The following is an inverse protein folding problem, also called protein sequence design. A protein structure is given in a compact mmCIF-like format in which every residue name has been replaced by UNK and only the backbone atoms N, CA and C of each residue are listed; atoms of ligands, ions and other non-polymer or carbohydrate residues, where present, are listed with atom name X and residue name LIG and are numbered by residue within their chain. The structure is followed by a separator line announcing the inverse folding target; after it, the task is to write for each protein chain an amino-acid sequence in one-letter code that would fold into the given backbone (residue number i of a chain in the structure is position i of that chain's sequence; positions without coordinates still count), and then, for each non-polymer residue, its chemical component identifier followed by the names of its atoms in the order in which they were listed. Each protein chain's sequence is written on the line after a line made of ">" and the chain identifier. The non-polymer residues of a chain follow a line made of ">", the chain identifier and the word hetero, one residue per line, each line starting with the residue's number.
data_IF_969649804679
#
_entry.id   IF_969649804679
#
_cell.length_a   1.000
_cell.length_b   1.000
_cell.length_c   1.000
_cell.angle_alpha   90.00
_cell.angle_beta   90.00
_cell.angle_gamma   90.00
#
_symmetry.space_group_name_H-M   'P 1'
#
loop_
_entity.id
_entity.type
_entity.pdbx_description
1 polymer ?
#
# COMPACT_ATOMS: atom_id res chain seq x y z
N UNK A 1 20.48 -29.57 -21.78
CA UNK A 1 20.00 -28.73 -20.42
C UNK A 1 20.80 -28.75 -19.64
N UNK A 2 21.05 -26.93 -19.25
CA UNK A 2 21.81 -26.42 -18.45
C UNK A 2 21.16 -26.25 -16.48
N UNK A 3 22.43 -27.24 -16.43
CA UNK A 3 22.21 -27.53 -14.91
C UNK A 3 21.63 -26.22 -14.19
N UNK A 4 20.79 -26.44 -13.27
CA UNK A 4 20.08 -25.22 -12.48
C UNK A 4 21.20 -25.16 -11.53
N UNK A 5 21.57 -24.04 -11.10
CA UNK A 5 22.49 -23.23 -10.21
C UNK A 5 21.86 -23.28 -8.76
N UNK A 6 22.36 -23.28 -8.11
CA UNK A 6 21.56 -22.46 -6.65
C UNK A 6 22.72 -21.49 -5.85
N UNK A 7 22.66 -20.59 -5.47
CA UNK A 7 23.29 -19.85 -4.17
C UNK A 7 22.37 -19.44 -2.68
N UNK A 8 23.05 -18.85 -1.93
CA UNK A 8 22.01 -18.19 -0.84
C UNK A 8 21.46 -17.21 -1.13
N UNK A 9 20.40 -16.97 -0.38
CA UNK A 9 19.85 -15.62 -1.23
C UNK A 9 20.46 -14.33 -0.73
N UNK A 10 20.48 -13.30 -1.53
CA UNK A 10 21.65 -12.41 -1.76
C UNK A 10 21.36 -11.25 -0.31
N UNK A 11 20.22 -10.92 0.01
CA UNK A 11 19.97 -10.69 1.32
C UNK A 11 20.74 -10.98 2.80
N UNK A 12 20.88 -12.67 2.35
CA UNK A 12 21.24 -13.44 3.67
C UNK A 12 22.99 -13.03 4.00
N UNK A 13 23.41 -12.99 5.53
CA UNK A 13 24.72 -13.09 5.43
C UNK A 13 25.14 -14.46 6.42
N UNK A 14 26.18 -15.02 5.54
CA UNK A 14 26.59 -16.48 6.67
C UNK A 14 27.57 -15.91 7.47
N UNK A 15 28.00 -16.15 9.23
CA UNK A 15 28.32 -15.88 10.17
C UNK A 15 28.94 -17.29 10.76
N UNK A 16 29.93 -17.32 11.41
CA UNK A 16 30.59 -18.23 11.97
C UNK A 16 31.46 -18.04 13.28
N UNK A 17 30.56 -18.31 14.53
CA UNK A 17 30.95 -17.78 15.83
C UNK A 17 31.18 -18.69 16.73
N UNK A 18 32.16 -19.14 17.37
CA UNK A 18 31.80 -19.99 18.97
C UNK A 18 31.36 -21.89 18.62
N UNK A 19 32.05 -22.13 17.12
CA UNK A 19 31.22 -23.31 16.77
C UNK A 19 29.80 -23.45 16.43
N UNK A 20 28.90 -21.99 16.38
CA UNK A 20 27.81 -21.83 16.10
C UNK A 20 27.75 -21.37 14.40
N UNK A 21 27.56 -21.68 13.38
CA UNK A 21 26.97 -21.18 11.51
C UNK A 21 25.90 -20.86 11.89
N UNK A 22 25.75 -19.55 11.55
CA UNK A 22 24.57 -18.85 11.21
C UNK A 22 24.19 -18.11 10.00
N UNK A 23 22.98 -18.17 9.22
CA UNK A 23 22.79 -17.50 7.94
C UNK A 23 21.58 -16.85 8.41
N UNK A 24 21.99 -15.27 8.43
CA UNK A 24 20.43 -14.42 8.89
C UNK A 24 20.36 -13.89 7.20
N UNK A 25 19.12 -13.38 7.32
CA UNK A 25 18.34 -12.65 6.07
C UNK A 25 17.19 -11.84 6.72
N UNK A 26 16.28 -10.94 6.04
CA UNK A 26 15.24 -10.18 6.76
C UNK A 26 14.08 -11.04 6.88
N UNK A 27 14.06 -12.12 6.17
CA UNK A 27 12.79 -13.04 6.13
C UNK A 27 13.05 -14.23 7.50
N UNK A 28 14.26 -13.95 8.25
CA UNK A 28 14.24 -14.92 9.30
C UNK A 28 15.90 -15.53 9.03
N UNK A 29 16.22 -16.89 10.31
CA UNK A 29 17.64 -16.66 10.39
C UNK A 29 17.53 -18.49 10.49
N UNK A 30 19.32 -19.25 10.12
CA UNK A 30 18.90 -20.86 10.46
C UNK A 30 19.91 -20.52 11.16
N UNK A 31 20.30 -21.24 12.06
CA UNK A 31 21.50 -21.10 13.27
C UNK A 31 21.37 -22.65 13.16
N UNK A 32 23.18 -23.59 12.97
CA UNK A 32 23.44 -24.66 13.41
C UNK A 32 24.71 -24.63 14.48
N UNK A 33 24.86 -25.76 15.43
CA UNK A 33 25.63 -26.13 16.22
C UNK A 33 26.67 -26.67 15.77
N UNK A 34 27.54 -26.53 16.01
CA UNK A 34 28.59 -27.56 15.23
C UNK A 34 28.41 -28.27 14.49
N UNK A 35 28.23 -27.22 12.91
CA UNK A 35 28.15 -28.48 11.77
C UNK A 35 29.51 -29.06 11.49
N UNK A 36 29.22 -30.01 10.96
CA UNK A 36 30.45 -30.84 10.33
C UNK A 36 31.21 -29.91 9.21
N UNK A 37 32.55 -29.96 9.19
CA UNK A 37 33.40 -29.06 8.41
C UNK A 37 33.15 -29.29 6.84
N UNK A 38 32.57 -30.05 6.09
CA UNK A 38 32.22 -30.70 5.23
C UNK A 38 30.88 -29.87 4.40
N UNK A 39 29.97 -30.11 5.86
CA UNK A 39 28.76 -28.83 5.61
C UNK A 39 28.80 -27.27 5.57
N UNK A 40 29.70 -26.79 6.61
CA UNK A 40 30.18 -25.61 6.44
C UNK A 40 31.24 -24.94 4.96
N UNK A 41 31.88 -25.65 4.57
CA UNK A 41 32.24 -25.77 3.47
C UNK A 41 31.25 -26.04 2.51
N UNK A 42 30.37 -26.56 2.02
CA UNK A 42 29.19 -26.69 1.21
C UNK A 42 28.57 -24.96 1.20
N UNK A 43 28.42 -24.75 2.62
CA UNK A 43 27.55 -23.25 2.80
C UNK A 43 28.36 -22.67 2.61
N UNK A 44 29.80 -21.88 2.62
CA UNK A 44 30.68 -21.30 2.06
C UNK A 44 30.59 -20.85 0.73
N UNK A 45 30.46 -21.94 0.13
CA UNK A 45 30.68 -22.21 -1.56
C UNK A 45 29.04 -21.40 -1.95
N UNK A 46 28.00 -21.99 -1.00
CA UNK A 46 26.62 -21.15 -1.36
C UNK A 46 26.53 -20.00 -1.45
N UNK A 47 27.49 -19.35 -0.06
CA UNK A 47 27.30 -17.58 0.02
C UNK A 47 28.50 -17.22 -1.00
N UNK A 48 29.21 -17.92 -1.56
CA UNK A 48 30.24 -17.30 -2.49
C UNK A 48 29.51 -16.69 -3.64
N UNK A 49 28.66 -17.65 -4.49
CA UNK A 49 28.05 -17.71 -5.48
C UNK A 49 27.30 -18.81 -6.31
N UNK A 50 26.91 -18.74 -7.57
CA UNK A 50 25.92 -19.77 -8.16
C UNK A 50 26.57 -21.30 -8.45
N UNK A 51 26.38 -22.14 -7.51
CA UNK A 51 26.76 -23.34 -7.64
C UNK A 51 25.73 -24.44 -8.19
N UNK A 52 26.64 -25.49 -8.71
CA UNK A 52 26.06 -26.65 -9.61
C UNK A 52 25.54 -27.59 -8.19
N UNK A 53 24.70 -28.36 -8.53
CA UNK A 53 24.40 -29.68 -7.35
C UNK A 53 25.51 -30.59 -7.23
N UNK A 54 25.63 -30.92 -8.46
CA UNK A 54 27.11 -31.88 -8.90
C UNK A 54 28.69 -31.16 -8.21
N UNK A 55 28.46 -30.25 -8.35
CA UNK A 55 29.81 -29.47 -7.52
C UNK A 55 29.49 -29.14 -6.08
N UNK A 56 27.91 -28.65 -5.33
CA UNK A 56 27.86 -28.85 -3.94
C UNK A 56 28.00 -30.57 -3.83
N UNK A 57 27.97 -31.46 -3.70
CA UNK A 57 27.86 -32.89 -3.65
C UNK A 57 29.45 -33.44 -3.52
N UNK A 58 29.92 -32.70 -4.01
CA UNK A 58 31.76 -32.85 -4.68
C UNK A 58 32.28 -32.32 -3.42
N UNK A 59 31.72 -31.16 -2.79
CA UNK A 59 32.45 -30.90 -1.67
C UNK A 59 32.01 -31.37 -0.09
N UNK A 60 31.23 -32.07 -0.42
CA UNK A 60 30.18 -32.56 1.05
C UNK A 60 30.70 -34.28 1.05
N UNK A 61 30.60 -34.44 -0.11
CA UNK A 61 31.75 -36.18 -0.36
C UNK A 61 30.11 -36.95 0.40
N UNK A 62 30.82 -38.36 -0.19
CA UNK A 62 29.48 -39.58 -0.11
C UNK A 62 28.82 -39.49 1.58
N UNK A 63 29.41 -39.47 2.01
CA UNK A 63 29.33 -39.39 3.70
C UNK A 63 28.66 -38.45 4.73
N UNK A 64 28.82 -37.42 4.31
CA UNK A 64 27.93 -36.19 3.50
C UNK A 64 26.88 -35.76 3.49
N UNK A 65 26.28 -36.56 2.38
CA UNK A 65 25.28 -36.22 1.04
C UNK A 65 24.02 -35.90 1.78
N UNK A 66 23.62 -36.97 3.19
CA UNK A 66 22.56 -37.24 3.62
C UNK A 66 21.77 -36.10 4.41
N UNK A 67 23.37 -35.56 5.07
CA UNK A 67 23.13 -34.54 6.25
C UNK A 67 22.71 -33.36 5.06
N UNK A 68 23.67 -33.24 4.41
CA UNK A 68 23.30 -32.10 3.74
C UNK A 68 21.88 -31.82 2.74
N UNK A 69 21.66 -33.10 2.25
CA UNK A 69 20.45 -32.83 1.91
C UNK A 69 18.86 -32.62 2.93
N UNK A 70 19.23 -32.51 3.90
CA UNK A 70 18.33 -32.17 5.10
C UNK A 70 18.32 -30.79 5.08
N UNK A 71 20.14 -30.38 5.15
CA UNK A 71 20.55 -28.91 5.61
C UNK A 71 19.41 -27.97 4.46
N UNK A 72 20.07 -28.87 3.18
CA UNK A 72 19.22 -28.21 1.53
C UNK A 72 18.15 -28.06 1.96
N UNK A 73 17.15 -29.02 2.50
CA UNK A 73 15.80 -28.87 2.24
C UNK A 73 15.05 -27.99 3.34
N UNK A 74 16.13 -27.76 4.51
CA UNK A 74 15.84 -26.53 5.65
C UNK A 74 16.19 -25.18 5.07
N UNK A 75 17.09 -25.29 4.26
CA UNK A 75 17.46 -23.95 3.17
C UNK A 75 16.28 -23.32 2.32
N UNK A 76 16.09 -24.35 1.94
CA UNK A 76 14.98 -24.17 1.13
C UNK A 76 13.97 -23.63 1.78
N UNK A 77 13.27 -24.54 2.82
CA UNK A 77 11.88 -24.17 3.44
C UNK A 77 11.80 -22.86 4.27
N UNK A 78 13.18 -22.17 4.07
CA UNK A 78 13.43 -20.84 4.93
C UNK A 78 13.20 -19.68 4.22
N UNK A 79 13.28 -20.18 2.56
CA UNK A 79 13.43 -19.03 1.79
C UNK A 79 14.70 -18.60 1.95
N UNK A 80 16.18 -19.25 2.08
CA UNK A 80 17.11 -18.89 1.80
C UNK A 80 17.94 -19.36 0.94
N UNK A 81 17.27 -19.71 -0.47
CA UNK A 81 18.17 -20.39 -1.47
C UNK A 81 17.45 -19.42 -2.41
N UNK A 82 18.41 -19.27 -3.22
CA UNK A 82 18.34 -18.74 -4.86
C UNK A 82 18.05 -19.87 -6.15
N UNK A 83 17.64 -19.53 -6.84
CA UNK A 83 17.72 -20.65 -7.90
C UNK A 83 17.54 -20.50 -9.49
N UNK A 84 18.83 -20.69 -10.14
CA UNK A 84 19.22 -19.92 -11.40
C UNK A 84 19.71 -20.77 -12.33
N UNK A 85 18.90 -20.12 -13.70
CA UNK A 85 19.88 -20.37 -15.31
C UNK A 85 20.04 -19.52 -15.65
N UNK A 86 20.56 -19.63 -16.71
CA UNK A 86 21.10 -18.48 -18.01
C UNK A 86 20.10 -17.67 -18.37
N UNK A 87 18.89 -17.77 -18.53
CA UNK A 87 17.33 -17.56 -18.68
C UNK A 87 16.70 -16.71 -17.63
N UNK A 88 16.85 -17.05 -16.58
CA UNK A 88 15.82 -16.77 -15.67
C UNK A 88 16.95 -17.01 -14.02
N UNK A 89 16.18 -16.56 -12.86
CA UNK A 89 16.19 -16.67 -11.44
C UNK A 89 15.30 -16.47 -11.05
N UNK A 90 15.09 -17.83 -9.49
CA UNK A 90 13.57 -17.63 -8.74
C UNK A 90 14.14 -17.29 -7.36
N UNK A 91 13.97 -16.05 -7.01
CA UNK A 91 14.38 -14.97 -5.87
C UNK A 91 12.84 -15.89 -4.92
N UNK A 92 14.00 -15.93 -3.63
CA UNK A 92 12.98 -15.42 -1.94
C UNK A 92 12.70 -14.10 -2.30
N UNK A 93 11.58 -13.59 -2.14
CA UNK A 93 11.24 -11.84 -1.60
C UNK A 93 10.73 -11.76 -0.16
N UNK A 94 9.61 -12.62 -0.10
CA UNK A 94 9.03 -12.71 1.39
C UNK A 94 9.70 -13.88 2.35
N UNK A 95 9.06 -14.06 3.44
CA UNK A 95 9.28 -15.56 4.20
C UNK A 95 8.53 -16.57 3.47
N UNK A 96 8.93 -17.79 3.78
CA UNK A 96 8.54 -19.09 3.55
C UNK A 96 8.91 -19.99 2.37
N UNK A 97 8.75 -20.97 2.07
CA UNK A 97 9.26 -21.74 0.99
C UNK A 97 9.49 -21.13 -0.57
N UNK A 98 10.51 -21.41 -0.77
CA UNK A 98 10.83 -21.12 -2.43
C UNK A 98 11.54 -21.98 -2.66
N UNK A 99 10.93 -22.42 -3.72
CA UNK A 99 11.95 -24.04 -4.57
C UNK A 99 10.89 -23.85 -6.36
N UNK A 100 12.31 -24.45 -7.69
CA UNK A 100 11.51 -24.74 -8.34
C UNK A 100 10.15 -25.16 -8.62
N UNK A 101 8.90 -24.96 -8.82
CA UNK A 101 7.15 -25.47 -9.00
C UNK A 101 7.53 -26.90 -9.96
N UNK A 102 6.62 -27.99 -9.96
CA UNK A 102 6.91 -29.01 -10.88
C UNK A 102 6.50 -27.99 -12.19
N UNK A 103 6.87 -28.77 -13.35
CA UNK A 103 6.95 -28.55 -15.09
C UNK A 103 5.06 -29.00 -14.89
N UNK A 104 4.50 -27.87 -15.68
CA UNK A 104 3.28 -28.09 -15.52
C UNK A 104 3.29 -29.19 -16.93
N UNK A 105 2.27 -30.25 -16.84
CA UNK A 105 2.04 -31.30 -17.64
C UNK A 105 2.09 -30.95 -19.10
N UNK A 106 2.96 -31.76 -19.89
CA UNK A 106 3.52 -31.16 -21.31
C UNK A 106 2.35 -30.74 -22.53
N UNK A 107 1.20 -31.09 -22.17
CA UNK A 107 -0.02 -30.64 -23.10
C UNK A 107 -1.10 -29.89 -21.75
N UNK A 108 -0.73 -29.54 -21.07
CA UNK A 108 -1.50 -28.55 -20.20
C UNK A 108 -1.82 -27.19 -20.76
N UNK A 109 -2.85 -26.58 -21.00
CA UNK A 109 -2.65 -25.28 -21.34
C UNK A 109 -2.63 -24.38 -19.78
N UNK A 110 -1.70 -23.78 -20.65
CA UNK A 110 -0.93 -22.57 -19.71
C UNK A 110 -0.61 -21.20 -20.50
N UNK A 111 -1.26 -20.39 -19.26
CA UNK A 111 -0.98 -18.69 -19.94
C UNK A 111 0.18 -17.96 -18.59
N UNK A 112 0.26 -16.62 -18.79
CA UNK A 112 0.69 -15.67 -17.61
C UNK A 112 -0.36 -15.63 -17.23
N UNK A 113 -1.08 -15.65 -15.36
CA UNK A 113 -1.95 -15.49 -14.97
C UNK A 113 -2.35 -14.08 -14.94
N UNK A 114 -3.73 -13.87 -15.08
CA UNK A 114 -3.85 -12.32 -15.58
C UNK A 114 -3.57 -11.35 -14.19
N UNK A 115 -3.11 -12.35 -12.95
CA UNK A 115 -2.54 -11.98 -11.63
C UNK A 115 -1.19 -11.22 -11.57
N UNK A 116 -0.40 -11.58 -12.60
CA UNK A 116 0.85 -11.26 -13.14
C UNK A 116 0.99 -10.06 -12.81
N UNK A 117 2.15 -9.92 -11.94
CA UNK A 117 2.71 -8.33 -12.99
C UNK A 117 4.24 -8.57 -12.76
N UNK A 118 4.64 -8.05 -13.94
CA UNK A 118 6.05 -7.98 -14.65
C UNK A 118 6.20 -6.08 -14.48
N UNK A 119 7.85 -6.11 -13.91
CA UNK A 119 8.00 -5.06 -13.44
C UNK A 119 9.63 -4.83 -14.01
N UNK A 120 10.45 -3.76 -14.53
CA UNK A 120 11.73 -3.52 -14.52
C UNK A 120 12.35 -3.01 -13.95
N UNK A 121 13.55 -4.06 -13.24
CA UNK A 121 14.66 -3.33 -12.44
C UNK A 121 15.61 -3.63 -12.83
N UNK A 122 16.96 -2.76 -12.62
CA UNK A 122 18.48 -3.47 -12.51
C UNK A 122 18.68 -4.15 -13.74
N UNK A 123 18.18 -3.64 -15.71
CA UNK A 123 18.03 -4.48 -16.40
C UNK A 123 16.61 -5.70 -16.22
N UNK A 124 16.39 -5.91 -15.68
CA UNK A 124 15.98 -7.70 -16.05
C UNK A 124 14.67 -7.35 -15.86
N UNK A 125 13.70 -8.42 -16.38
CA UNK A 125 11.89 -8.40 -16.05
C UNK A 125 11.50 -9.60 -14.64
N UNK A 126 11.18 -8.71 -13.74
CA UNK A 126 10.74 -9.64 -12.79
C UNK A 126 9.67 -9.71 -13.09
N UNK A 127 9.08 -11.05 -12.55
CA UNK A 127 7.53 -11.16 -12.90
C UNK A 127 7.13 -12.13 -11.40
N UNK A 128 5.83 -11.32 -11.05
CA UNK A 128 5.32 -11.91 -9.62
C UNK A 128 3.78 -12.23 -9.87
N UNK A 129 3.44 -12.57 -9.34
CA UNK A 129 2.19 -13.42 -8.54
C UNK A 129 1.74 -12.54 -7.59
N UNK A 130 0.33 -12.26 -7.32
CA UNK A 130 -0.08 -11.55 -6.15
C UNK A 130 0.16 -12.55 -4.42
N UNK A 131 0.43 -13.47 -4.41
CA UNK A 131 0.20 -14.22 -3.56
C UNK A 131 1.55 -14.92 -3.37
N UNK A 132 2.39 -15.19 -4.05
CA UNK A 132 3.39 -15.81 -3.61
C UNK A 132 4.87 -15.17 -3.43
N UNK A 133 5.74 -15.04 -2.48
CA UNK A 133 6.72 -14.60 -1.52
C UNK A 133 8.03 -15.06 -2.49
N UNK A 134 7.75 -15.06 -3.66
CA UNK A 134 8.48 -15.40 -4.78
C UNK A 134 8.86 -14.55 -6.35
N UNK A 135 9.62 -13.96 -6.78
CA UNK A 135 10.12 -13.46 -8.22
C UNK A 135 10.46 -14.13 -9.06
N UNK A 136 11.09 -14.33 -9.88
CA UNK A 136 11.15 -14.58 -11.13
C UNK A 136 11.96 -13.41 -11.84
N UNK A 137 12.97 -13.14 -12.10
CA UNK A 137 13.95 -12.46 -13.22
C UNK A 137 14.19 -12.99 -14.21
N UNK A 138 13.81 -12.60 -14.94
CA UNK A 138 13.82 -13.01 -16.63
C UNK A 138 15.19 -12.12 -17.18
N UNK A 139 16.24 -12.59 -17.61
CA UNK A 139 16.96 -12.30 -18.90
C UNK A 139 16.50 -12.00 -20.06
N UNK A 140 17.35 -10.74 -20.63
CA UNK A 140 16.79 -10.53 -21.84
C UNK A 140 16.35 -11.21 -22.63
N UNK A 141 17.07 -12.65 -23.06
CA UNK A 141 17.20 -13.46 -23.87
C UNK A 141 15.60 -14.11 -23.73
N UNK A 142 15.21 -14.17 -22.32
CA UNK A 142 14.00 -14.84 -21.81
C UNK A 142 12.60 -14.45 -22.17
N UNK A 143 12.55 -12.89 -22.19
CA UNK A 143 11.56 -11.96 -22.25
C UNK A 143 10.80 -12.06 -23.15
N UNK A 144 11.13 -12.51 -24.49
CA UNK A 144 10.08 -13.10 -25.31
C UNK A 144 8.94 -14.31 -24.92
N UNK A 145 9.28 -14.81 -24.34
CA UNK A 145 8.27 -15.94 -23.68
C UNK A 145 7.15 -15.32 -22.69
N UNK A 146 7.51 -13.99 -22.34
CA UNK A 146 6.22 -13.30 -21.43
C UNK A 146 4.95 -13.13 -22.80
N UNK A 147 5.53 -12.59 -23.86
CA UNK A 147 5.12 -12.09 -24.93
C UNK A 147 4.19 -13.45 -25.71
N UNK A 148 4.87 -14.77 -25.29
CA UNK A 148 4.23 -15.82 -26.28
C UNK A 148 3.30 -16.79 -25.34
N UNK A 149 3.40 -16.01 -23.48
CA UNK A 149 2.35 -16.69 -22.23
C UNK A 149 0.84 -15.62 -22.65
N UNK A 150 0.94 -14.49 -22.97
CA UNK A 150 0.28 -13.48 -23.45
C UNK A 150 -1.34 -14.18 -23.90
N UNK A 151 -1.14 -15.05 -24.27
CA UNK A 151 -2.35 -15.99 -24.40
C UNK A 151 -2.03 -17.71 -24.27
N UNK A 152 -2.83 -18.56 -24.11
CA UNK A 152 -2.68 -19.88 -23.96
C UNK A 152 -2.08 -20.95 -24.88
N UNK A 153 -1.16 -21.11 -24.49
CA UNK A 153 -0.36 -22.40 -24.94
C UNK A 153 0.19 -23.29 -24.20
N UNK A 154 0.45 -24.42 -24.99
CA UNK A 154 1.26 -25.66 -23.80
C UNK A 154 3.12 -25.63 -23.49
N UNK A 155 3.19 -26.16 -22.66
CA UNK A 155 4.85 -26.36 -22.17
C UNK A 155 5.53 -26.71 -23.56
N UNK A 156 5.12 -27.81 -24.13
CA UNK A 156 5.95 -28.49 -25.59
C UNK A 156 6.16 -27.60 -26.31
N UNK A 157 5.26 -26.24 -26.62
CA UNK A 157 5.24 -26.07 -27.63
C UNK A 157 6.33 -24.68 -27.40
N UNK A 158 6.43 -23.83 -25.86
CA UNK A 158 6.93 -23.08 -24.96
C UNK A 158 8.45 -23.60 -25.44
N UNK A 159 8.38 -24.75 -24.38
CA UNK A 159 10.39 -24.94 -23.91
C UNK A 159 10.15 -23.82 -22.59
N UNK A 160 11.57 -24.27 -22.66
CA UNK A 160 12.16 -23.10 -21.72
C UNK A 160 11.47 -24.07 -19.89
N UNK A 161 11.40 -25.32 -19.47
CA UNK A 161 11.23 -25.94 -18.28
C UNK A 161 11.20 -25.32 -17.36
N UNK A 162 12.96 -25.20 -17.14
CA UNK A 162 13.12 -24.77 -15.77
C UNK A 162 12.67 -23.09 -15.41
N UNK A 163 12.47 -22.21 -16.98
CA UNK A 163 11.29 -21.16 -16.72
C UNK A 163 10.15 -21.44 -16.46
N UNK A 164 9.71 -22.22 -16.77
CA UNK A 164 8.37 -22.43 -16.67
C UNK A 164 7.74 -22.72 -15.11
N UNK A 165 8.54 -23.75 -14.32
CA UNK A 165 8.99 -24.04 -12.90
C UNK A 165 8.86 -22.93 -12.04
N UNK A 166 9.94 -21.98 -12.65
CA UNK A 166 10.01 -20.96 -11.62
C UNK A 166 8.75 -20.09 -11.73
N UNK A 167 8.24 -19.48 -12.88
CA UNK A 167 7.11 -19.47 -13.00
C UNK A 167 5.50 -19.71 -12.20
N UNK A 168 5.76 -21.08 -12.13
CA UNK A 168 4.85 -21.87 -11.75
C UNK A 168 5.36 -21.49 -10.17
N UNK A 169 6.31 -21.41 -9.17
CA UNK A 169 6.55 -21.41 -8.09
C UNK A 169 6.42 -20.23 -7.26
N UNK A 170 6.65 -18.97 -8.78
CA UNK A 170 5.91 -17.49 -8.60
C UNK A 170 4.85 -17.02 -8.60
N UNK A 171 3.65 -18.46 -8.59
CA UNK A 171 2.43 -18.28 -8.84
C UNK A 171 1.59 -17.50 -9.92
N UNK A 172 2.54 -17.26 -11.10
CA UNK A 172 2.53 -16.54 -12.08
C UNK A 172 1.70 -17.25 -13.78
N UNK A 173 1.49 -18.44 -13.24
CA UNK A 173 0.96 -19.15 -14.43
C UNK A 173 -0.49 -19.57 -14.12
N UNK A 174 -1.20 -18.96 -14.86
CA UNK A 174 -2.44 -20.00 -14.91
C UNK A 174 -2.86 -21.03 -15.23
N UNK A 175 -3.65 -21.84 -15.12
CA UNK A 175 -4.40 -23.46 -15.78
C UNK A 175 -5.67 -22.85 -16.51
N UNK A 176 -6.31 -23.51 -17.21
CA UNK A 176 -7.61 -23.61 -17.79
C UNK A 176 -8.58 -22.82 -17.13
N UNK A 177 -8.73 -22.94 -15.79
CA UNK A 177 -9.70 -22.38 -14.43
C UNK A 177 -9.86 -21.06 -13.78
N UNK A 178 -8.92 -20.11 -14.33
CA UNK A 178 -8.51 -18.93 -13.52
C UNK A 178 -9.39 -18.70 -13.81
N UNK A 179 -10.76 -18.37 -14.80
CA UNK A 179 -12.36 -17.72 -15.21
C UNK A 179 -13.34 -18.64 -14.64
N UNK A 180 -13.14 -19.35 -14.53
CA UNK A 180 -14.28 -20.96 -14.05
C UNK A 180 -15.08 -20.76 -12.85
N UNK A 181 -14.72 -19.69 -11.99
CA UNK A 181 -15.41 -19.80 -10.46
C UNK A 181 -15.61 -18.49 -10.11
N UNK A 182 -16.37 -17.96 -9.43
CA UNK A 182 -16.63 -16.80 -8.74
C UNK A 182 -15.57 -15.91 -7.88
N UNK A 183 -14.79 -17.17 -7.08
CA UNK A 183 -13.83 -17.35 -5.97
C UNK A 183 -12.32 -16.34 -6.90
N UNK A 184 -11.92 -16.73 -8.14
CA UNK A 184 -11.05 -15.81 -8.50
C UNK A 184 -11.55 -14.54 -9.87
N UNK A 185 -12.76 -15.34 -10.49
CA UNK A 185 -13.45 -14.13 -11.47
C UNK A 185 -13.73 -12.73 -10.85
N UNK A 186 -14.18 -12.34 -9.35
CA UNK A 186 -14.69 -11.42 -8.22
C UNK A 186 -13.08 -10.19 -8.44
N UNK A 187 -12.14 -10.95 -8.39
CA UNK A 187 -10.89 -9.93 -8.20
C UNK A 187 -10.58 -9.33 -9.86
N UNK A 188 -10.24 -7.83 -9.54
CA UNK A 188 -9.51 -7.31 -10.32
C UNK A 188 -7.51 -7.39 -9.92
N UNK A 189 -6.93 -7.67 -10.58
CA UNK A 189 -5.48 -7.94 -10.79
C UNK A 189 -5.40 -6.57 -9.43
N UNK A 190 -5.40 -5.10 -9.78
CA UNK A 190 -5.17 -4.22 -8.62
C UNK A 190 -5.41 -4.48 -7.31
N UNK A 191 -6.87 -4.85 -7.26
CA UNK A 191 -7.50 -4.83 -5.99
C UNK A 191 -6.52 -6.41 -5.28
N UNK A 192 -6.61 -7.63 -5.43
CA UNK A 192 -5.73 -8.63 -4.99
C UNK A 192 -4.34 -8.11 -4.70
N UNK A 193 -3.87 -6.91 -5.66
CA UNK A 193 -2.55 -7.08 -5.73
C UNK A 193 -2.55 -6.20 -3.89
N UNK A 194 -3.13 -5.20 -3.66
CA UNK A 194 -3.55 -4.30 -2.57
C UNK A 194 -3.68 -5.01 -1.61
N UNK A 195 -4.85 -5.86 -1.64
CA UNK A 195 -5.15 -6.96 -0.62
C UNK A 195 -4.42 -7.76 0.11
N UNK A 196 -3.54 -8.56 -1.11
CA UNK A 196 -2.57 -9.94 -0.96
C UNK A 196 -0.98 -9.03 -0.01
N UNK A 197 -0.70 -8.09 -0.49
CA UNK A 197 0.13 -6.93 0.04
C UNK A 197 0.02 -6.34 1.25
N UNK A 198 -1.35 -5.72 1.50
CA UNK A 198 -1.35 -5.24 2.60
C UNK A 198 -1.78 -6.23 3.85
N UNK A 199 -2.26 -7.83 3.56
CA UNK A 199 -2.51 -8.73 4.36
C UNK A 199 -1.54 -9.57 4.98
N UNK A 200 -0.71 -9.83 3.26
CA UNK A 200 0.34 -10.76 3.64
C UNK A 200 1.77 -10.59 4.18
N UNK A 201 2.27 -10.08 5.61
CA UNK A 201 3.86 -9.63 5.71
C UNK A 201 4.50 -10.61 5.38
N UNK A 202 3.87 -12.15 5.03
CA UNK A 202 5.29 -13.15 4.75
C UNK A 202 5.39 -13.32 3.27
N UNK A 203 4.34 -12.22 2.26
CA UNK A 203 4.33 -12.07 0.85
C UNK A 203 5.23 -10.93 0.63
N UNK A 204 4.94 -10.23 1.03
CA UNK A 204 5.35 -8.65 1.08
C UNK A 204 7.09 -8.45 0.96
N UNK A 205 7.46 -9.28 2.00
CA UNK A 205 9.25 -9.21 2.73
C UNK A 205 9.28 -8.03 3.48
N UNK A 206 9.08 -6.96 3.31
CA UNK A 206 9.17 -5.94 4.32
C UNK A 206 7.38 -5.64 4.40
N UNK A 207 7.55 -5.21 5.97
CA UNK A 207 6.17 -5.24 6.08
C UNK A 207 6.06 -3.94 7.34
N UNK A 208 5.08 -3.09 6.93
CA UNK A 208 4.82 -2.24 8.50
C UNK A 208 5.89 -1.29 8.53
N UNK A 209 6.13 -1.07 9.83
CA UNK A 209 7.16 -0.14 10.16
C UNK A 209 8.69 -0.25 9.46
N UNK A 210 9.04 -0.25 8.82
CA UNK A 210 10.29 -0.63 7.93
C UNK A 210 11.03 0.39 7.46
N UNK A 211 10.56 2.35 7.63
CA UNK A 211 11.31 3.04 7.44
C UNK A 211 12.30 2.89 5.92
N UNK A 212 11.29 3.07 4.92
CA UNK A 212 12.56 2.45 3.68
C UNK A 212 13.32 4.25 3.70
N UNK A 213 13.10 5.26 3.84
CA UNK A 213 13.36 6.61 3.61
C UNK A 213 14.26 6.99 4.34
N UNK A 214 14.34 6.39 5.76
CA UNK A 214 15.39 7.50 7.17
C UNK A 214 16.54 7.60 6.86
N UNK A 215 17.16 6.65 5.75
CA UNK A 215 18.26 6.67 5.79
C UNK A 215 18.79 8.08 4.74
N UNK A 216 17.36 8.84 3.78
CA UNK A 216 17.84 8.94 2.71
C UNK A 216 17.07 10.54 2.94
N UNK A 217 16.32 10.54 3.33
CA UNK A 217 15.40 11.81 3.19
C UNK A 217 14.91 11.82 4.67
N UNK A 218 14.46 13.61 5.28
CA UNK A 218 13.90 13.46 6.42
C UNK A 218 12.35 13.55 6.04
N UNK A 219 11.68 13.23 7.34
CA UNK A 219 10.40 13.21 7.48
C UNK A 219 9.38 14.62 6.70
N UNK A 220 8.73 14.64 6.55
CA UNK A 220 7.83 15.85 6.29
C UNK A 220 7.04 15.92 7.56
N UNK A 221 7.12 17.89 7.65
CA UNK A 221 6.51 18.45 8.98
C UNK A 221 5.25 17.86 8.87
N UNK A 222 4.45 17.72 10.62
CA UNK A 222 3.25 17.63 10.71
C UNK A 222 2.08 18.70 10.23
N UNK A 223 2.55 19.66 10.26
CA UNK A 223 1.64 20.81 9.31
C UNK A 223 2.26 20.90 7.93
N UNK A 224 1.49 20.93 6.96
CA UNK A 224 1.81 21.46 5.59
C UNK A 224 2.28 23.23 6.23
N UNK A 225 3.11 23.10 4.67
CA UNK A 225 3.60 25.12 4.20
C UNK A 225 2.04 25.55 4.32
N UNK A 226 1.82 27.04 5.04
CA UNK A 226 0.86 27.77 4.79
C UNK A 226 0.48 28.46 3.24
N UNK A 227 -0.84 27.94 2.86
CA UNK A 227 -1.40 28.88 1.78
C UNK A 227 -0.94 30.06 1.54
N UNK A 228 -0.69 30.80 0.92
CA UNK A 228 -0.10 32.40 0.49
C UNK A 228 -1.26 33.28 -0.20
N UNK A 229 -2.51 32.49 -0.02
CA UNK A 229 -3.70 33.17 -0.18
C UNK A 229 -4.24 33.95 1.34
N UNK A 230 -5.58 34.17 0.89
CA UNK A 230 -6.56 34.41 2.07
C UNK A 230 -6.55 33.89 3.47
N UNK A 231 -6.43 34.22 4.70
CA UNK A 231 -6.68 33.22 5.41
C UNK A 231 -7.49 34.38 6.37
N UNK A 232 -8.36 32.62 6.87
CA UNK A 232 -9.55 33.45 7.77
C UNK A 232 -9.67 32.73 9.08
N UNK A 233 -9.15 32.88 10.20
CA UNK A 233 -9.18 32.50 11.46
C UNK A 233 -10.71 32.03 11.98
N UNK A 234 -10.96 30.47 12.63
CA UNK A 234 -12.27 30.50 12.59
C UNK A 234 -12.59 30.27 14.14
N UNK A 235 -13.87 30.66 14.42
CA UNK A 235 -13.93 30.62 15.76
C UNK A 235 -13.93 29.27 16.77
N UNK A 236 -13.20 28.89 17.75
CA UNK A 236 -13.05 27.88 18.68
C UNK A 236 -14.44 27.45 18.89
N UNK A 237 -15.38 26.43 19.44
CA UNK A 237 -16.56 25.95 19.83
C UNK A 237 -16.26 25.84 21.45
N UNK A 238 -17.23 26.00 22.52
CA UNK A 238 -16.77 25.99 23.61
C UNK A 238 -17.47 24.31 23.91
N UNK A 239 -16.12 22.89 24.19
CA UNK A 239 -16.28 21.94 24.05
C UNK A 239 -16.71 21.47 25.69
N UNK A 240 -17.55 22.69 26.49
CA UNK A 240 -17.84 22.09 27.70
C UNK A 240 -19.33 21.83 27.23
N UNK A 241 -19.79 22.89 26.43
CA UNK A 241 -21.23 23.03 25.79
C UNK A 241 -21.71 21.50 25.84
N UNK A 242 -23.27 21.03 26.32
CA UNK A 242 -23.66 20.24 26.09
C UNK A 242 -24.21 19.66 24.87
N UNK A 243 -23.82 18.59 24.43
CA UNK A 243 -24.41 18.03 23.46
C UNK A 243 -24.78 17.18 23.33
N UNK A 244 -25.88 15.91 22.46
CA UNK A 244 -25.97 14.63 22.00
C UNK A 244 -25.56 13.71 22.77
N UNK A 245 -25.62 12.74 23.61
CA UNK A 245 -25.17 11.08 24.01
C UNK A 245 -24.40 10.42 23.02
N UNK A 246 -23.80 9.91 23.11
CA UNK A 246 -22.66 8.54 22.09
C UNK A 246 -23.63 8.16 21.26
N UNK A 247 -24.61 6.85 22.01
CA UNK A 247 -25.52 6.67 21.87
C UNK A 247 -26.33 6.41 20.91
N UNK A 248 -27.43 8.11 21.42
CA UNK A 248 -28.52 8.90 20.25
C UNK A 248 -27.60 9.18 19.44
N UNK A 249 -26.57 9.48 19.25
CA UNK A 249 -25.75 10.42 18.27
C UNK A 249 -25.73 8.88 17.13
N UNK A 250 -25.30 7.44 16.98
CA UNK A 250 -24.74 6.53 16.79
C UNK A 250 -26.39 6.17 16.11
N UNK A 251 -27.50 6.43 16.66
CA UNK A 251 -28.89 5.90 16.36
C UNK A 251 -29.06 6.85 15.14
N UNK A 252 -29.14 7.77 15.65
CA UNK A 252 -29.86 9.21 15.02
C UNK A 252 -28.72 8.96 13.31
N UNK A 253 -27.71 9.25 13.41
CA UNK A 253 -27.02 9.20 12.11
C UNK A 253 -27.51 8.35 10.66
N UNK A 254 -27.31 9.27 9.88
CA UNK A 254 -27.65 8.97 8.58
C UNK A 254 -27.43 9.73 7.53
N UNK A 255 -27.16 9.50 6.13
CA UNK A 255 -26.58 9.84 5.41
C UNK A 255 -27.39 10.87 4.91
N UNK A 256 -27.41 11.95 4.73
CA UNK A 256 -28.41 13.21 4.37
C UNK A 256 -27.85 13.55 3.09
N UNK A 257 -28.87 13.64 1.63
CA UNK A 257 -28.45 14.10 0.73
C UNK A 257 -29.46 15.24 -0.11
N UNK A 258 -29.80 15.93 1.23
CA UNK A 258 -30.93 16.85 0.41
C UNK A 258 -30.28 18.08 1.62
N UNK A 259 -29.88 19.22 0.52
CA UNK A 259 -29.22 20.40 1.54
C UNK A 259 -30.80 21.05 1.35
N UNK A 260 -30.77 22.60 2.47
CA UNK A 260 -31.75 23.68 2.68
C UNK A 260 -30.89 24.63 1.56
N UNK A 261 -31.02 25.09 0.53
CA UNK A 261 -30.05 25.75 -0.41
C UNK A 261 -31.06 27.13 0.20
N UNK A 262 -32.11 27.24 0.72
CA UNK A 262 -32.39 28.72 0.79
C UNK A 262 -31.68 28.90 2.58
N UNK A 263 -31.25 28.22 2.82
CA UNK A 263 -30.39 28.58 4.41
C UNK A 263 -29.12 27.90 4.19
N UNK A 264 -28.11 27.99 3.55
CA UNK A 264 -26.81 27.33 3.78
C UNK A 264 -25.78 27.04 4.41
N UNK A 265 -24.92 26.33 5.32
CA UNK A 265 -24.09 26.28 6.26
C UNK A 265 -23.79 27.58 6.33
N UNK A 266 -23.29 27.94 7.66
CA UNK A 266 -22.68 29.39 8.15
C UNK A 266 -21.16 28.88 8.21
N UNK A 267 -20.09 29.97 8.22
CA UNK A 267 -18.45 29.48 8.77
C UNK A 267 -18.90 29.32 9.79
N UNK A 268 -19.30 29.84 10.95
CA UNK A 268 -19.77 29.36 12.19
C UNK A 268 -19.77 27.80 12.39
N UNK A 269 -20.55 27.68 11.78
CA UNK A 269 -20.85 25.58 11.64
C UNK A 269 -20.22 25.22 11.21
N UNK A 270 -18.97 25.74 10.06
CA UNK A 270 -18.08 24.62 9.30
C UNK A 270 -17.09 24.70 10.04
N UNK A 271 -16.43 25.66 10.66
CA UNK A 271 -15.63 25.95 11.89
C UNK A 271 -15.66 24.98 13.00
N UNK A 272 -17.08 24.88 13.59
CA UNK A 272 -16.97 23.86 14.48
C UNK A 272 -16.96 22.43 14.16
N UNK A 273 -17.70 22.68 13.64
CA UNK A 273 -16.93 20.49 12.90
C UNK A 273 -15.95 20.16 12.38
N UNK A 274 -15.16 21.39 12.04
CA UNK A 274 -14.07 21.10 11.35
C UNK A 274 -12.73 21.01 13.08
N UNK A 275 -13.15 21.91 13.81
CA UNK A 275 -12.43 21.90 15.55
C UNK A 275 -12.71 20.44 16.20
N UNK A 276 -14.23 20.13 16.23
CA UNK A 276 -14.39 19.06 16.79
C UNK A 276 -13.37 18.00 15.69
N UNK A 277 -13.65 17.82 14.62
CA UNK A 277 -12.99 16.70 13.91
C UNK A 277 -12.22 16.34 13.70
N UNK A 278 -11.12 17.81 13.37
CA UNK A 278 -9.96 17.59 12.95
C UNK A 278 -8.78 18.11 13.62
N UNK A 279 -8.76 19.22 14.69
CA UNK A 279 -7.54 19.80 15.13
C UNK A 279 -6.80 19.45 15.48
N UNK A 280 -5.17 20.01 15.70
CA UNK A 280 -4.30 19.42 16.41
C UNK A 280 -4.63 19.80 18.00
N UNK A 281 -4.49 18.98 18.69
CA UNK A 281 -4.26 19.05 20.11
C UNK A 281 -2.92 19.66 20.54
N UNK A 282 -2.02 18.42 20.35
CA UNK A 282 -1.04 18.21 20.40
C UNK A 282 0.14 18.24 19.19
N UNK A 283 1.29 18.64 19.12
CA UNK A 283 2.62 17.76 18.77
C UNK A 283 3.44 17.19 19.35
N UNK A 284 4.36 16.23 19.25
CA UNK A 284 5.71 15.71 19.81
C UNK A 284 6.35 15.17 18.72
N UNK A 285 7.96 14.77 19.45
CA UNK A 285 8.75 14.25 18.68
C UNK A 285 8.59 12.41 19.13
N UNK A 286 8.80 11.81 17.68
CA UNK A 286 9.29 10.52 17.88
C UNK A 286 10.58 9.82 18.22
N UNK A 287 10.91 8.93 18.65
CA UNK A 287 11.95 8.62 19.04
C UNK A 287 12.57 8.17 17.57
N UNK A 288 11.79 8.19 16.48
CA UNK A 288 12.34 7.75 15.02
C UNK A 288 12.45 8.76 14.34
N UNK A 289 12.73 10.29 14.79
CA UNK A 289 12.83 11.25 13.99
C UNK A 289 11.92 11.81 13.49
N UNK A 290 10.76 11.44 13.18
CA UNK A 290 9.26 11.79 12.70
C UNK A 290 8.62 13.25 13.77
N UNK A 291 8.46 13.82 14.11
CA UNK A 291 7.01 15.05 14.30
C UNK A 291 5.89 14.39 13.95
N UNK A 292 5.19 14.02 15.25
CA UNK A 292 3.97 13.69 15.06
C UNK A 292 2.51 14.49 16.09
N UNK A 293 1.48 14.49 15.69
CA UNK A 293 0.25 15.40 16.04
C UNK A 293 -0.68 14.70 16.90
N UNK A 294 -1.15 14.74 17.67
CA UNK A 294 -2.96 14.52 18.20
C UNK A 294 -3.76 15.10 17.74
N UNK A 295 -4.81 14.21 16.68
CA UNK A 295 -5.72 15.16 16.96
C UNK A 295 -7.38 14.09 17.20
N UNK A 296 -8.49 14.54 16.96
CA UNK A 296 -9.71 13.86 17.84
C UNK A 296 -9.77 12.45 17.06
N UNK A 297 -9.51 11.87 16.37
CA UNK A 297 -9.86 10.76 15.96
C UNK A 297 -7.99 9.57 15.57
N UNK A 298 -8.11 8.68 15.79
CA UNK A 298 -7.07 7.68 15.77
C UNK A 298 -6.18 8.04 14.68
N UNK A 299 -4.66 7.53 14.44
CA UNK A 299 -3.90 7.60 13.06
C UNK A 299 -3.12 6.62 13.55
N UNK A 300 -2.67 5.31 12.38
CA UNK A 300 -1.56 4.63 12.08
C UNK A 300 -0.24 5.27 13.11
N UNK A 301 0.23 5.13 14.08
CA UNK A 301 1.67 5.85 14.65
C UNK A 301 1.37 6.81 14.52
N UNK A 302 0.90 7.84 14.80
CA UNK A 302 0.20 8.95 15.21
C UNK A 302 0.30 10.12 13.92
N UNK A 303 1.12 9.43 12.93
CA UNK A 303 1.57 9.81 11.87
C UNK A 303 0.59 11.37 11.35
N UNK A 304 -0.71 11.14 11.30
CA UNK A 304 -1.80 12.29 10.83
C UNK A 304 -1.56 12.85 9.47
N UNK A 305 -1.18 11.82 8.05
CA UNK A 305 -1.18 12.31 6.79
C UNK A 305 -2.32 12.76 6.22
N UNK A 306 -3.54 13.19 6.32
CA UNK A 306 -4.36 13.36 5.68
C UNK A 306 -4.98 15.21 6.78
N UNK A 307 -4.95 15.46 5.14
CA UNK A 307 -5.33 17.27 5.37
C UNK A 307 -6.83 17.16 4.82
N UNK A 308 -7.24 18.16 4.97
CA UNK A 308 -8.70 18.45 4.39
C UNK A 308 -8.97 19.86 3.33
N UNK A 309 -9.63 20.04 2.76
CA UNK A 309 -9.73 21.20 1.55
C UNK A 309 -11.48 20.88 1.52
N UNK A 310 -11.90 22.27 2.27
CA UNK A 310 -13.44 22.57 1.84
C UNK A 310 -13.50 23.19 0.49
N UNK A 311 -14.23 22.38 -0.56
CA UNK A 311 -14.19 22.97 -1.75
C UNK A 311 -15.86 23.85 -1.30
N UNK A 312 -15.77 25.01 -1.29
CA UNK A 312 -17.12 25.68 -0.86
C UNK A 312 -17.84 26.50 -2.45
N UNK A 313 -18.93 25.84 -2.39
CA UNK A 313 -20.13 26.24 -3.35
C UNK A 313 -21.01 27.36 -2.79
N UNK A 314 -21.53 27.25 -1.89
CA UNK A 314 -22.07 27.54 -0.79
C UNK A 314 -22.02 27.70 0.48
N UNK A 315 -21.81 29.01 1.26
CA UNK A 315 -21.08 28.84 2.96
C UNK A 315 -21.81 30.44 3.38
N UNK A 316 -22.62 30.62 3.83
CA UNK A 316 -22.83 31.91 5.00
C UNK A 316 -21.49 32.43 5.81
N UNK A 317 -20.64 33.72 4.81
CA UNK A 317 -19.68 34.38 5.80
C UNK A 317 -18.28 33.64 4.94
N UNK A 318 -18.49 33.08 3.71
CA UNK A 318 -17.39 32.62 3.45
C UNK A 318 -17.92 32.38 1.51
N UNK A 319 -16.41 32.91 1.24
CA UNK A 319 -16.32 32.79 -0.50
C UNK A 319 -16.18 31.97 -1.22
N UNK A 320 -17.28 31.40 -2.69
CA UNK A 320 -16.74 30.73 -2.76
C UNK A 320 -15.11 29.69 -3.38
N UNK A 321 -14.71 29.02 -3.35
CA UNK A 321 -13.17 28.67 -3.86
C UNK A 321 -12.72 27.07 -2.77
N UNK A 322 -11.82 26.96 -2.70
CA UNK A 322 -10.65 25.76 -2.49
C UNK A 322 -10.11 26.35 -1.37
N UNK A 323 -10.70 25.87 0.07
CA UNK A 323 -9.91 26.35 0.92
C UNK A 323 -9.21 25.44 1.92
N UNK A 324 -8.15 25.37 2.29
CA UNK A 324 -7.23 24.05 2.81
C UNK A 324 -7.54 24.74 4.66
N UNK A 325 -7.84 23.69 5.39
CA UNK A 325 -7.96 23.83 6.51
C UNK A 325 -6.66 23.47 7.50
N UNK A 326 -6.23 24.65 8.04
CA UNK A 326 -5.18 24.72 8.86
C UNK A 326 -5.42 24.12 10.42
N UNK A 327 -5.20 22.80 10.27
CA UNK A 327 -5.52 22.32 11.75
C UNK A 327 -4.37 22.82 12.85
N UNK A 328 -3.65 23.22 12.52
CA UNK A 328 -2.79 23.75 13.96
C UNK A 328 -3.39 25.17 14.44
N UNK A 329 -3.07 26.14 13.63
CA UNK A 329 -4.18 27.43 13.46
C UNK A 329 -5.45 27.31 14.03
N UNK A 330 -6.24 26.68 13.55
CA UNK A 330 -7.95 26.47 13.17
C UNK A 330 -8.03 27.42 12.39
N UNK A 331 -8.16 28.01 11.24
CA UNK A 331 -8.49 28.73 10.05
C UNK A 331 -8.32 27.84 8.73
N UNK A 332 -9.02 28.83 7.94
CA UNK A 332 -8.93 28.39 6.56
C UNK A 332 -8.06 29.62 5.78
N UNK A 333 -7.35 28.67 4.45
CA UNK A 333 -6.53 29.40 3.71
C UNK A 333 -6.88 28.95 2.51
N UNK A 334 -7.07 30.33 1.37
CA UNK A 334 -7.70 29.66 0.35
C UNK A 334 -6.51 29.16 -0.35
N UNK A 335 -7.00 28.53 -1.49
CA UNK A 335 -5.81 27.74 -2.18
C UNK A 335 -5.93 28.41 -3.53
N UNK A 336 -7.12 28.14 -4.24
CA UNK A 336 -7.67 29.03 -5.24
C UNK A 336 -9.55 29.55 -5.32
N UNK A 337 -9.38 30.37 -5.93
CA UNK A 337 -10.63 30.99 -6.34
C UNK A 337 -11.51 29.88 -7.20
N UNK A 338 -12.55 29.84 -7.84
CA UNK A 338 -13.14 29.41 -8.30
C UNK A 338 -13.04 28.92 -9.76
N UNK A 339 -13.06 28.06 -10.25
CA UNK A 339 -12.46 27.37 -11.63
C UNK A 339 -13.37 26.29 -12.65
N UNK A 340 -12.73 25.73 -13.84
CA UNK A 340 -13.57 25.02 -14.30
C UNK A 340 -13.15 23.63 -13.53
N UNK A 341 -11.76 23.23 -13.14
CA UNK A 341 -11.67 21.72 -12.47
C UNK A 341 -12.54 21.66 -11.06
N UNK A 342 -12.73 22.75 -10.16
CA UNK A 342 -13.54 22.82 -8.86
C UNK A 342 -15.02 22.57 -9.50
N UNK A 343 -15.33 23.22 -10.50
CA UNK A 343 -16.58 22.48 -11.19
C UNK A 343 -17.00 21.55 -11.19
N UNK A 344 -16.08 20.56 -12.63
CA UNK A 344 -15.86 19.42 -12.33
C UNK A 344 -16.01 18.14 -11.18
N UNK A 345 -15.17 18.81 -9.63
CA UNK A 345 -15.18 18.18 -8.89
C UNK A 345 -16.93 17.72 -8.03
N UNK A 346 -17.41 19.21 -8.12
CA UNK A 346 -18.56 19.66 -7.98
C UNK A 346 -19.68 18.45 -8.48
N UNK A 347 -19.75 18.86 -9.46
CA UNK A 347 -20.44 17.66 -10.74
C UNK A 347 -20.54 16.21 -10.40
N UNK A 348 -19.51 15.84 -9.98
CA UNK A 348 -19.00 14.31 -9.71
C UNK A 348 -19.42 14.41 -8.43
N UNK A 349 -19.70 14.70 -7.48
CA UNK A 349 -19.89 14.92 -6.07
C UNK A 349 -21.50 14.98 -6.27
N UNK A 350 -21.91 15.82 -6.48
CA UNK A 350 -23.08 15.72 -6.95
C UNK A 350 -23.87 14.77 -7.63
N UNK A 351 -23.19 13.85 -8.42
CA UNK A 351 -23.74 12.87 -9.35
C UNK A 351 -23.26 11.49 -7.84
N UNK A 352 -22.36 11.24 -7.52
CA UNK A 352 -21.91 10.25 -6.40
C UNK A 352 -23.15 10.34 -5.33
N UNK A 353 -22.72 11.35 -4.91
CA UNK A 353 -24.05 11.64 -3.76
C UNK A 353 -25.94 11.56 -4.39
N UNK A 354 -26.23 11.34 -5.49
CA UNK A 354 -27.20 11.49 -5.93
C UNK A 354 -28.43 12.95 -5.10
N UNK A 355 -27.24 13.93 -5.63
CA UNK A 355 -27.70 15.44 -4.92
C UNK A 355 -28.66 15.73 -6.14
N UNK A 356 -29.75 16.51 -6.38
CA UNK A 356 -30.83 17.29 -6.74
C UNK A 356 -30.24 18.72 -7.45
N UNK A 357 -29.32 19.63 -6.33
CA UNK A 357 -29.11 20.63 -6.82
C UNK A 357 -26.77 20.04 -6.24
N UNK A 358 -26.61 20.94 -6.14
CA UNK A 358 -25.05 21.24 -6.26
C UNK A 358 -24.89 21.27 -4.84
N UNK A 359 -23.48 20.20 -3.94
CA UNK A 359 -23.09 20.59 -2.51
C UNK A 359 -23.16 21.74 -1.84
N UNK A 360 -23.00 21.97 -0.90
CA UNK A 360 -22.77 23.24 -0.55
C UNK A 360 -21.15 23.23 0.24
N UNK A 361 -21.08 22.66 0.13
CA UNK A 361 -19.38 22.01 0.42
C UNK A 361 -19.12 20.84 0.41
N UNK A 362 -17.96 20.32 -0.60
CA UNK A 362 -17.20 19.58 -0.95
C UNK A 362 -16.37 19.66 0.58
N UNK A 363 -15.88 18.16 1.89
CA UNK A 363 -14.78 18.31 2.06
C UNK A 363 -14.17 17.30 1.11
N UNK A 364 -13.07 17.75 0.60
CA UNK A 364 -12.03 16.80 -0.28
C UNK A 364 -11.07 16.62 1.03
N UNK A 365 -10.88 15.08 1.64
CA UNK A 365 -9.78 14.36 2.13
C UNK A 365 -8.60 14.29 1.56
N UNK A 366 -7.09 14.62 1.74
CA UNK A 366 -6.32 14.36 0.78
C UNK A 366 -5.49 13.55 1.75
N UNK A 367 -4.13 12.72 1.10
CA UNK A 367 -3.11 12.63 1.77
C UNK A 367 -1.62 12.99 1.64
N UNK A 368 -0.57 13.57 2.13
CA UNK A 368 0.65 13.66 2.14
C UNK A 368 1.41 12.25 2.07
N UNK A 369 1.51 11.58 1.19
CA UNK A 369 1.74 10.35 0.77
C UNK A 369 3.17 10.29 1.41
N UNK A 370 3.75 10.74 1.45
CA UNK A 370 5.23 11.07 1.72
C UNK A 370 5.22 11.16 3.51
N UNK A 371 4.48 11.75 3.88
CA UNK A 371 4.21 11.18 5.72
C UNK A 371 4.29 10.16 6.57
N UNK A 372 3.34 9.12 5.30
CA UNK A 372 2.93 7.59 6.42
C UNK A 372 3.65 6.85 5.30
N UNK A 373 4.41 7.17 3.84
CA UNK A 373 4.99 6.18 3.07
C UNK A 373 6.96 6.10 3.94
N UNK A 374 6.98 7.42 4.58
CA UNK A 374 8.73 7.45 5.00
C UNK A 374 8.74 5.90 6.24
N UNK A 375 7.76 5.89 7.05
CA UNK A 375 7.60 4.87 7.98
C UNK A 375 7.22 3.88 7.51
N UNK A 376 6.03 3.52 6.50
CA UNK A 376 5.54 2.33 6.70
C UNK A 376 5.85 1.82 5.01
N UNK A 377 5.74 0.23 5.12
CA UNK A 377 6.01 -0.22 3.32
C UNK A 377 4.63 -1.24 3.74
N UNK A 378 4.25 -1.25 2.04
CA UNK A 378 3.14 -2.24 1.95
C UNK A 378 1.39 -2.41 2.80
N UNK A 379 1.65 -1.27 3.64
CA UNK A 379 0.83 -1.44 4.12
C UNK A 379 -0.07 0.26 4.40
N UNK A 380 0.96 1.26 3.76
CA UNK A 380 1.11 2.62 4.12
C UNK A 380 -0.48 3.09 3.36
N UNK A 381 -0.35 3.14 1.87
CA UNK A 381 -1.80 3.10 1.34
C UNK A 381 -3.23 2.77 2.31
N UNK A 382 -3.03 1.00 2.61
CA UNK A 382 -3.80 0.89 3.25
C UNK A 382 -4.01 1.01 4.84
N UNK A 383 -3.43 2.05 4.91
CA UNK A 383 -3.38 2.61 6.21
C UNK A 383 -4.25 4.34 5.86
N UNK A 384 -3.91 4.69 4.83
CA UNK A 384 -4.86 5.67 4.60
C UNK A 384 -6.02 5.83 4.81
N UNK A 385 -6.72 5.23 3.70
CA UNK A 385 -7.73 4.32 3.21
C UNK A 385 -8.59 3.84 4.97
N UNK A 386 -7.69 3.25 5.53
CA UNK A 386 -8.31 3.11 7.30
C UNK A 386 -8.45 4.56 7.72
N UNK A 387 -8.12 5.48 7.61
CA UNK A 387 -7.73 6.54 8.26
C UNK A 387 -8.90 7.44 7.68
N UNK A 388 -9.03 7.36 6.26
CA UNK A 388 -10.47 8.03 5.38
C UNK A 388 -12.02 7.32 6.37
N UNK A 389 -11.56 6.64 6.41
CA UNK A 389 -13.07 5.83 6.86
C UNK A 389 -13.12 6.55 8.51
N UNK A 390 -12.09 6.49 9.13
CA UNK A 390 -12.20 7.03 11.01
C UNK A 390 -12.30 8.43 10.46
N UNK A 391 -12.07 8.93 9.92
CA UNK A 391 -12.79 10.82 9.79
C UNK A 391 -13.79 10.60 9.38
N UNK A 392 -13.92 9.66 8.25
CA UNK A 392 -15.70 9.74 7.93
C UNK A 392 -16.38 9.47 8.48
N UNK A 393 -16.55 8.56 9.52
CA UNK A 393 -17.16 8.38 10.76
C UNK A 393 -16.85 9.23 11.85
N UNK A 394 -16.10 9.78 11.85
CA UNK A 394 -15.83 11.71 12.85
C UNK A 394 -16.63 12.39 12.72
N UNK A 395 -16.42 12.66 11.57
CA UNK A 395 -17.59 13.79 10.34
C UNK A 395 -18.76 13.67 11.05
N UNK A 396 -19.11 12.25 10.30
CA UNK A 396 -20.96 12.08 10.56
C UNK A 396 -21.50 12.08 11.79
N UNK A 397 -20.81 11.22 12.91
CA UNK A 397 -21.09 11.37 14.38
C UNK A 397 -21.08 13.14 14.51
N UNK A 398 -20.35 13.99 14.67
CA UNK A 398 -19.48 15.32 14.74
C UNK A 398 -21.00 16.29 14.12
N UNK A 399 -21.26 16.01 12.42
CA UNK A 399 -22.35 16.60 11.44
C UNK A 399 -23.38 16.03 12.33
N UNK A 400 -24.12 14.72 12.55
CA UNK A 400 -25.10 14.42 13.16
C UNK A 400 -25.57 15.18 14.51
N UNK A 401 -24.81 15.50 15.63
CA UNK A 401 -24.61 16.33 16.50
C UNK A 401 -25.06 17.33 16.26
N UNK A 402 -24.70 18.05 15.27
CA UNK A 402 -24.73 19.22 14.82
C UNK A 402 -26.07 19.66 14.33
N UNK A 403 -26.75 18.64 13.88
CA UNK A 403 -27.81 18.71 12.61
C UNK A 403 -27.30 18.94 11.34
N UNK A 404 -26.48 18.39 11.15
CA UNK A 404 -25.84 19.05 9.62
C UNK A 404 -25.97 17.53 8.71
N UNK A 405 -26.28 18.52 7.39
CA UNK A 405 -26.49 16.94 6.24
C UNK A 405 -24.81 16.56 6.03
N UNK A 406 -24.72 15.40 6.21
CA UNK A 406 -23.17 14.90 5.88
C UNK A 406 -23.57 13.64 5.07
N UNK A 407 -22.98 13.42 4.03
CA UNK A 407 -22.96 12.16 2.91
C UNK A 407 -21.47 11.54 2.80
N UNK A 408 -20.59 10.71 3.23
CA UNK A 408 -19.04 10.51 2.59
C UNK A 408 -19.63 9.85 1.14
N UNK A 409 -18.72 9.47 0.39
CA UNK A 409 -18.55 9.37 -1.00
C UNK A 409 -17.67 8.12 -1.33
N UNK A 410 -18.16 7.48 -2.24
CA UNK A 410 -17.05 6.43 -2.50
C UNK A 410 -15.93 6.27 -3.45
N UNK A 411 -16.25 7.89 -4.12
CA UNK A 411 -14.98 7.98 -5.56
C UNK A 411 -14.82 9.36 -5.93
N UNK A 412 -13.70 9.77 -5.91
CA UNK A 412 -13.62 11.34 -6.50
C UNK A 412 -12.67 11.02 -7.89
N UNK A 413 -12.14 11.96 -7.95
CA UNK A 413 -10.60 12.64 -9.02
C UNK A 413 -9.61 13.32 -8.50
N UNK A 414 -8.53 12.65 -8.18
CA UNK A 414 -7.29 12.96 -7.78
C UNK A 414 -6.56 13.98 -8.75
N UNK A 415 -6.95 13.84 -10.22
CA UNK A 415 -6.30 14.64 -11.51
C UNK A 415 -7.18 15.93 -11.03
N UNK A 416 -8.65 15.85 -11.17
CA UNK A 416 -9.52 17.26 -10.99
C UNK A 416 -8.72 17.90 -9.79
N UNK A 417 -8.48 17.08 -8.74
CA UNK A 417 -7.87 17.93 -7.46
C UNK A 417 -6.79 18.66 -7.72
N UNK A 418 -5.82 17.70 -8.64
CA UNK A 418 -4.05 18.39 -8.63
C UNK A 418 -4.84 19.36 -9.53
N UNK A 419 -5.22 19.41 -10.33
CA UNK A 419 -5.42 20.80 -10.99
C UNK A 419 -6.59 22.05 -10.52
N UNK A 420 -6.94 21.80 -10.15
CA UNK A 420 -7.99 22.31 -9.38
C UNK A 420 -7.30 23.11 -7.88
N UNK A 421 -6.20 22.59 -7.25
CA UNK A 421 -5.30 22.49 -5.93
C UNK A 421 -4.09 23.77 -6.56
N UNK A 422 -3.27 22.67 -7.53
CA UNK A 422 -2.12 23.04 -8.41
C UNK A 422 -0.96 22.14 -7.00
N UNK A 423 -1.78 21.26 -6.78
CA UNK A 423 -0.48 20.23 -6.15
C UNK A 423 -0.23 19.28 -6.89
N UNK A 424 0.87 18.80 -6.52
CA UNK A 424 1.84 17.25 -7.58
C UNK A 424 0.98 16.93 -6.81
N UNK A 425 0.20 15.98 -7.64
CA UNK A 425 -0.43 14.41 -7.55
C UNK A 425 0.23 13.48 -6.61
N UNK A 426 1.59 13.50 -7.12
CA UNK A 426 2.68 12.16 -6.44
C UNK A 426 2.59 12.93 -4.78
N UNK A 427 2.84 14.27 -4.43
CA UNK A 427 3.42 14.15 -2.99
C UNK A 427 1.94 14.43 -2.17
N UNK A 428 1.41 14.77 -2.89
CA UNK A 428 -0.15 14.82 -1.98
C UNK A 428 -1.30 14.90 -2.64
N UNK A 429 -2.77 13.73 -2.50
CA UNK A 429 -3.81 13.92 -3.46
C UNK A 429 -5.05 13.37 -2.93
N UNK A 430 -6.66 13.01 -3.47
CA UNK A 430 -7.30 13.02 -2.96
C UNK A 430 -7.40 11.93 -2.78
N UNK A 431 -8.08 11.58 -1.43
CA UNK A 431 -8.39 9.76 -0.55
C UNK A 431 -9.94 9.66 -0.49
N UNK A 432 -10.11 10.70 -0.34
CA UNK A 432 -11.64 10.70 0.01
C UNK A 432 -12.70 11.94 0.21
N UNK A 433 -14.00 12.15 0.33
CA UNK A 433 -14.62 13.50 -0.36
C UNK A 433 -15.70 12.98 0.72
N UNK A 434 -16.72 14.17 1.07
CA UNK A 434 -17.59 13.81 1.87
C UNK A 434 -18.72 15.12 1.47
N UNK A 435 -20.24 15.16 0.84
CA UNK A 435 -20.40 16.50 0.81
C UNK A 435 -21.17 17.05 2.18
N UNK A 436 -21.02 18.39 2.03
CA UNK A 436 -21.55 18.63 3.78
C UNK A 436 -22.60 20.24 3.32
N UNK A 437 -23.83 19.97 4.09
CA UNK A 437 -24.63 21.52 4.01
C UNK A 437 -25.65 21.53 5.08
N UNK A 438 -26.54 22.47 5.10
CA UNK A 438 -27.70 22.66 6.02
C UNK A 438 -28.76 21.72 6.29
N UNK A 439 -29.20 21.15 6.99
CA UNK A 439 -30.47 20.08 6.92
C UNK A 439 -31.36 21.44 6.17
N UNK A 440 -32.71 20.69 6.08
CA UNK A 440 -34.25 21.22 6.08
C UNK A 440 -35.03 20.60 7.21
N UNK A 441 -35.19 21.83 8.10
CA UNK A 441 -35.97 21.49 9.46
C UNK A 441 -36.94 21.00 9.46
#
# INVERSE_FOLDING_TARGET
>A
MSETKRRLRREASLTEADGEVRISSPAGSLGLRNPPEQLVAALRVLAAGDVTETALAATVGEAGLLRWNLLLRRLAKGGLLEYGTPLARLRPIGAGPVEPGPLPAAGARIRLSRFAVVTAEDGVLSVRGPRSPAVVELAPEAAGLLGRLADWTTPAELGADEVLRFLAAAGALAADTEDGDLTLAQWQPRDLWLHAHSRGSRIAGRYGGTYPFKERFEPLPETPAPFGGKRIELTAPDLEAPGPGLTETLERRRSVREHDQDAPITLDQLGELLYRSMRQRAAFDSPDGQRLADRPYPSGGSVHELEVYPLVVSCQGLDPGLWHYDTAGHALELVSEPSPAMQALVQRARAAALLAQDPQVLLIVTARFGRVMWKYETIAYSLVLKHVGVLYQTIYLVGTAMNLAVCGLGGGDADDFALASGLDYLSEGSVGELVLGSRRG
#
